data_IF_609739740254
#
_entry.id   IF_609739740254
#
_cell.length_a   1.000
_cell.length_b   1.000
_cell.length_c   1.000
_cell.angle_alpha   90.00
_cell.angle_beta   90.00
_cell.angle_gamma   90.00
#
_symmetry.space_group_name_H-M   'P 1'
#
loop_
_entity.id
_entity.type
_entity.pdbx_description
1 polymer ?
#
# COMPACT_ATOMS: atom_id res chain seq x y z
N UNK A 1 18.42 11.91 25.64
CA UNK A 1 17.31 12.35 25.72
C UNK A 1 17.01 12.45 24.42
N UNK A 2 17.79 12.44 23.69
CA UNK A 2 17.15 12.35 21.98
C UNK A 2 16.24 11.45 21.20
N UNK A 3 16.10 10.26 21.61
CA UNK A 3 15.07 9.05 20.97
C UNK A 3 13.36 9.90 20.89
N UNK A 4 13.13 10.49 21.58
CA UNK A 4 11.86 10.90 21.26
C UNK A 4 11.04 11.68 20.20
N UNK A 5 11.78 12.44 19.37
CA UNK A 5 11.44 13.33 18.28
C UNK A 5 11.60 12.24 17.58
N UNK A 6 12.28 11.05 16.98
CA UNK A 6 12.48 10.29 15.57
C UNK A 6 11.21 9.31 15.49
N UNK A 7 10.29 9.24 16.78
CA UNK A 7 9.18 8.32 16.26
C UNK A 7 8.10 9.61 16.14
N UNK A 8 7.81 10.62 16.30
CA UNK A 8 6.69 11.04 15.89
C UNK A 8 7.10 11.47 14.70
N UNK A 9 8.32 12.10 14.12
CA UNK A 9 8.51 12.04 12.78
C UNK A 9 8.09 10.72 11.73
N UNK A 10 8.59 9.62 11.93
CA UNK A 10 7.90 8.56 11.34
C UNK A 10 6.85 8.19 10.93
N UNK A 11 5.99 8.50 12.56
CA UNK A 11 4.69 8.92 12.32
C UNK A 11 3.95 9.95 11.42
N UNK A 12 3.99 11.41 11.26
CA UNK A 12 3.80 12.22 10.44
C UNK A 12 4.50 12.04 9.22
N UNK A 13 5.78 11.71 8.64
CA UNK A 13 6.19 10.94 7.45
C UNK A 13 5.09 10.04 6.86
N UNK A 14 3.87 9.23 7.25
CA UNK A 14 3.24 8.22 7.27
C UNK A 14 2.12 8.99 6.46
N UNK A 15 1.80 10.43 7.05
CA UNK A 15 0.33 11.57 6.45
C UNK A 15 0.37 11.52 4.83
N UNK A 16 1.86 11.54 3.89
CA UNK A 16 1.99 11.81 2.69
C UNK A 16 1.65 13.08 2.40
N UNK A 17 1.43 13.59 1.35
CA UNK A 17 1.95 15.06 0.63
C UNK A 17 0.17 15.89 1.16
N UNK A 18 -0.95 15.12 1.75
CA UNK A 18 -1.89 15.87 2.26
C UNK A 18 -1.55 16.96 3.62
N UNK A 19 -0.78 16.07 4.05
CA UNK A 19 -0.39 16.69 5.87
C UNK A 19 0.77 17.34 5.30
N UNK A 20 1.78 17.24 4.59
CA UNK A 20 2.91 18.13 4.13
C UNK A 20 2.40 19.95 3.71
N UNK A 21 3.95 20.70 4.10
CA UNK A 21 3.35 22.21 3.73
C UNK A 21 2.12 23.15 4.36
N UNK A 22 1.62 24.41 3.85
CA UNK A 22 0.75 25.27 4.20
C UNK A 22 -0.32 24.63 3.55
N UNK A 23 -0.94 23.86 2.99
CA UNK A 23 -1.78 22.74 2.50
C UNK A 23 -2.93 22.26 3.24
N UNK A 24 -2.59 21.83 4.41
CA UNK A 24 -3.19 20.94 5.72
C UNK A 24 -4.36 21.90 6.27
N UNK A 25 -5.44 21.01 5.54
CA UNK A 25 -6.70 21.40 6.50
C UNK A 25 -6.97 20.72 7.59
N UNK A 26 -7.41 21.00 8.61
CA UNK A 26 -7.35 20.24 10.22
C UNK A 26 -9.21 19.27 10.02
N UNK A 27 -10.12 20.35 9.17
CA UNK A 27 -11.14 19.30 9.12
C UNK A 27 -11.38 17.97 7.80
N UNK A 28 -10.14 17.75 7.46
CA UNK A 28 -9.59 16.62 7.17
C UNK A 28 -9.82 15.39 7.40
N UNK A 29 -11.05 14.70 7.01
CA UNK A 29 -11.58 13.31 7.85
C UNK A 29 -10.39 12.46 7.14
N UNK A 30 -10.34 12.29 6.18
CA UNK A 30 -9.40 11.07 5.46
C UNK A 30 -8.26 11.81 5.17
N UNK A 31 -6.90 11.46 5.23
CA UNK A 31 -5.78 11.97 4.62
C UNK A 31 -5.14 11.73 3.23
N UNK A 32 -5.29 10.22 3.20
CA UNK A 32 -5.82 9.67 1.86
C UNK A 32 -6.46 10.43 1.30
N UNK A 33 -7.97 10.32 0.96
CA UNK A 33 -8.52 10.61 0.00
C UNK A 33 -8.56 12.14 -0.30
N UNK A 34 -8.52 13.22 0.94
CA UNK A 34 -8.44 14.69 1.12
C UNK A 34 -9.56 14.89 1.42
N UNK A 35 -10.89 13.77 2.00
CA UNK A 35 -12.18 14.19 2.51
C UNK A 35 -11.73 15.13 3.25
N UNK A 36 -13.15 15.94 3.21
CA UNK A 36 -13.36 16.95 4.63
C UNK A 36 -14.56 16.46 5.61
N UNK A 37 -14.59 16.63 6.34
CA UNK A 37 -15.84 16.62 7.52
C UNK A 37 -16.61 17.19 7.31
N UNK A 38 -17.59 17.04 7.49
CA UNK A 38 -19.18 18.33 7.03
C UNK A 38 -18.63 19.17 8.59
N UNK A 39 -18.17 18.47 10.01
CA UNK A 39 -18.72 19.35 11.20
C UNK A 39 -17.35 19.07 11.18
N UNK A 40 -16.88 20.72 12.15
CA UNK A 40 -15.74 20.45 12.63
C UNK A 40 -15.47 20.15 14.33
N UNK A 41 -14.66 19.29 14.35
CA UNK A 41 -14.66 18.20 15.61
C UNK A 41 -13.77 19.15 16.48
N UNK A 42 -14.06 19.63 17.65
CA UNK A 42 -13.00 20.71 18.63
C UNK A 42 -11.92 19.37 19.23
N UNK A 43 -10.82 20.05 19.64
CA UNK A 43 -9.68 19.21 20.65
C UNK A 43 -10.01 19.23 21.80
N UNK A 44 -10.58 17.87 22.38
CA UNK A 44 -10.65 17.57 23.97
C UNK A 44 -9.24 17.43 24.63
N UNK A 45 -8.27 17.98 23.65
CA UNK A 45 -6.86 18.00 24.88
C UNK A 45 -6.82 19.10 25.70
N UNK A 46 -6.74 18.54 26.87
CA UNK A 46 -6.29 19.81 27.66
C UNK A 46 -5.50 21.17 27.48
N UNK A 47 -4.48 20.93 26.65
CA UNK A 47 -3.07 21.64 26.28
C UNK A 47 -4.20 22.76 24.67
N UNK A 48 -5.84 22.41 24.49
CA UNK A 48 -6.34 23.11 23.56
C UNK A 48 -7.12 23.79 23.68
N UNK A 49 -7.88 23.39 25.36
CA UNK A 49 -9.17 23.65 25.76
C UNK A 49 -10.56 24.19 25.19
N UNK A 50 -10.95 22.75 24.55
CA UNK A 50 -12.13 22.70 23.57
C UNK A 50 -12.26 23.32 22.29
N UNK A 51 -11.09 24.02 21.65
CA UNK A 51 -10.93 24.97 20.69
C UNK A 51 -11.04 24.03 19.49
N UNK A 52 -10.98 24.86 18.02
CA UNK A 52 -11.15 24.35 17.13
C UNK A 52 -9.77 23.04 16.68
N UNK A 53 -10.02 22.01 16.30
CA UNK A 53 -8.59 21.35 15.42
C UNK A 53 -8.12 22.51 14.64
N UNK A 54 -6.62 22.10 14.83
CA UNK A 54 -5.36 22.87 14.23
C UNK A 54 -4.54 22.10 13.97
N UNK A 55 -3.80 22.53 12.45
CA UNK A 55 -2.43 21.60 12.65
C UNK A 55 -1.22 20.86 13.97
N UNK A 56 -1.41 22.22 14.38
CA UNK A 56 -0.60 22.06 15.78
C UNK A 56 -1.23 21.05 16.95
N UNK A 57 -2.44 20.50 16.48
CA UNK A 57 -3.24 19.33 17.51
C UNK A 57 -3.00 18.10 17.12
N UNK A 58 -2.12 18.23 15.57
CA UNK A 58 -1.73 16.54 15.01
C UNK A 58 -0.37 16.61 15.39
N UNK A 59 0.29 18.03 15.15
CA UNK A 59 1.71 17.90 15.69
C UNK A 59 2.05 17.57 16.96
N UNK A 60 1.40 17.44 17.49
CA UNK A 60 1.27 17.36 19.24
C UNK A 60 0.41 15.66 19.58
N UNK A 61 -0.44 15.10 18.66
CA UNK A 61 -1.21 13.84 18.81
C UNK A 61 -2.21 13.85 19.78
N UNK A 62 -2.69 15.19 19.88
CA UNK A 62 -3.81 15.52 20.42
C UNK A 62 -4.57 14.84 19.38
N UNK A 63 -4.73 15.15 17.66
CA UNK A 63 -5.53 14.14 17.16
C UNK A 63 -4.44 13.52 16.24
N UNK A 64 -4.93 12.32 15.44
CA UNK A 64 -4.21 11.47 14.12
C UNK A 64 -4.98 11.01 13.23
N UNK A 65 -4.00 10.71 11.79
CA UNK A 65 -4.58 9.93 11.13
C UNK A 65 -4.27 8.34 11.55
N UNK A 66 -5.34 7.40 11.22
CA UNK A 66 -5.53 6.14 11.58
C UNK A 66 -4.37 5.08 10.54
N UNK A 67 -3.21 4.35 10.93
CA UNK A 67 -2.53 3.80 10.53
C UNK A 67 -2.27 2.48 10.22
N UNK A 68 -3.63 1.98 10.77
CA UNK A 68 -3.87 0.41 10.16
C UNK A 68 -3.97 0.53 8.63
N UNK A 69 -3.47 -0.87 8.37
CA UNK A 69 -3.44 -1.26 7.13
C UNK A 69 -4.56 -1.50 6.52
N UNK A 70 -5.15 -1.07 5.30
CA UNK A 70 -6.13 -1.62 4.59
C UNK A 70 -5.97 -2.01 3.04
N UNK A 71 -6.82 -2.96 3.15
CA UNK A 71 -6.88 -2.98 1.41
C UNK A 71 -8.21 -1.73 0.63
N UNK A 72 -7.48 -1.35 -0.58
CA UNK A 72 -8.66 -0.12 -0.82
C UNK A 72 -9.59 -0.53 -1.88
N UNK A 73 -10.39 -0.19 -1.41
CA UNK A 73 -11.94 -1.29 -2.43
C UNK A 73 -12.98 0.16 -3.20
N UNK A 74 -12.37 1.49 -3.13
CA UNK A 74 -12.59 2.39 -3.85
C UNK A 74 -12.23 2.25 -5.68
N UNK A 75 -13.39 1.52 -6.14
CA UNK A 75 -13.25 0.85 -7.75
C UNK A 75 -12.48 2.15 -8.94
N UNK A 76 -13.34 3.75 -7.86
CA UNK A 76 -12.45 5.02 -8.94
C UNK A 76 -11.08 5.09 -8.09
N UNK A 77 -10.48 4.57 -7.09
CA UNK A 77 -9.65 4.88 -6.63
C UNK A 77 -8.37 4.82 -6.96
N UNK A 78 -7.10 5.47 -7.15
CA UNK A 78 -5.96 5.08 -7.95
C UNK A 78 -5.01 4.39 -7.52
N UNK A 79 -5.49 4.20 -6.04
CA UNK A 79 -4.70 2.92 -5.21
C UNK A 79 -5.93 1.55 -5.77
N UNK A 80 -6.63 1.55 -6.04
CA UNK A 80 -7.95 0.46 -5.85
C UNK A 80 -6.87 -1.05 -5.63
N UNK A 81 -7.11 -2.12 -4.69
CA UNK A 81 -6.48 -3.45 -4.71
C UNK A 81 -5.20 -3.04 -4.46
N UNK A 82 -4.39 -2.10 -3.86
CA UNK A 82 -3.96 -2.10 -3.09
C UNK A 82 -3.98 -1.45 -1.56
N UNK A 83 -2.69 -2.32 -1.05
CA UNK A 83 -2.70 -1.77 0.57
C UNK A 83 -2.28 -0.81 0.64
N UNK A 84 -3.30 0.17 1.87
CA UNK A 84 -3.10 1.67 2.33
C UNK A 84 -3.23 1.88 3.44
N UNK A 85 -3.05 3.08 4.01
CA UNK A 85 -2.97 3.24 5.62
C UNK A 85 -4.92 3.63 5.24
N UNK A 86 -5.71 3.35 6.67
CA UNK A 86 -6.91 3.76 6.68
C UNK A 86 -7.44 5.53 6.63
N UNK A 87 -5.95 5.96 7.29
CA UNK A 87 -6.02 7.59 7.12
C UNK A 87 -7.03 8.21 7.80
N UNK A 88 -8.27 7.44 8.31
CA UNK A 88 -9.09 8.11 9.01
C UNK A 88 -8.90 9.59 10.05
N UNK A 89 -9.28 10.70 10.49
CA UNK A 89 -8.77 11.15 11.26
C UNK A 89 -9.53 10.54 12.68
N UNK A 90 -9.07 11.06 13.65
CA UNK A 90 -9.45 10.74 15.41
C UNK A 90 -8.75 11.48 16.35
N UNK A 91 -9.64 11.38 17.36
CA UNK A 91 -8.70 11.90 18.76
C UNK A 91 -7.78 11.07 19.46
N UNK A 92 -6.19 11.14 19.51
CA UNK A 92 -5.69 10.03 20.04
C UNK A 92 -6.49 9.34 21.95
N UNK A 93 -6.75 10.80 22.55
CA UNK A 93 -7.03 10.05 23.93
C UNK A 93 -9.01 9.02 23.62
N UNK A 94 -9.46 8.72 22.65
CA UNK A 94 -10.93 8.31 22.66
C UNK A 94 -10.23 6.57 22.53
N UNK A 95 -10.62 5.97 23.29
CA UNK A 95 -10.76 4.59 23.39
C UNK A 95 -11.03 3.82 22.29
N UNK A 96 -12.01 4.21 21.00
CA UNK A 96 -12.63 3.61 19.76
C UNK A 96 -11.56 3.97 18.58
N UNK A 97 -10.29 4.25 18.76
CA UNK A 97 -9.41 4.67 17.91
C UNK A 97 -9.69 5.53 16.92
N UNK A 98 -9.90 5.04 15.13
CA UNK A 98 -10.63 5.80 14.43
C UNK A 98 -12.25 5.24 14.08
N UNK A 99 -12.93 4.63 15.27
CA UNK A 99 -13.89 4.07 15.21
C UNK A 99 -14.30 2.75 14.30
N UNK A 100 -13.25 2.56 13.01
CA UNK A 100 -12.85 1.05 12.33
C UNK A 100 -12.22 0.51 12.75
N UNK A 101 -10.67 0.97 13.53
CA UNK A 101 -9.81 0.55 13.70
C UNK A 101 -9.41 0.89 15.86
N UNK A 102 -10.18 -0.11 16.17
CA UNK A 102 -9.83 0.11 17.81
C UNK A 102 -8.11 0.57 18.75
N UNK A 103 -7.94 0.23 19.47
CA UNK A 103 -6.63 0.45 20.12
C UNK A 103 -6.39 -1.08 20.63
N UNK A 104 -7.38 -1.69 20.81
CA UNK A 104 -7.51 -3.27 21.36
C UNK A 104 -7.11 -4.05 20.60
N UNK A 105 -7.46 -4.19 18.83
CA UNK A 105 -6.29 -4.62 17.70
C UNK A 105 -4.83 -4.21 17.28
N UNK A 106 -4.45 -3.75 18.53
CA UNK A 106 -3.15 -3.02 18.74
C UNK A 106 -2.58 -1.82 17.61
N UNK A 107 -4.01 -1.51 16.76
CA UNK A 107 -3.52 -0.19 15.64
C UNK A 107 -3.44 0.80 16.44
N UNK A 108 -2.80 1.50 15.69
CA UNK A 108 -2.32 2.74 16.69
C UNK A 108 -1.87 2.79 17.76
N UNK A 109 -1.59 2.01 17.91
CA UNK A 109 -0.50 1.70 19.10
C UNK A 109 0.19 2.87 19.49
N UNK A 110 1.41 2.22 18.25
CA UNK A 110 2.31 3.23 18.35
C UNK A 110 2.61 5.55 18.51
N UNK A 111 0.78 5.74 17.82
CA UNK A 111 0.45 7.52 18.24
C UNK A 111 0.22 7.37 19.94
N UNK A 112 -0.43 6.07 20.60
CA UNK A 112 -0.32 6.51 21.43
C UNK A 112 0.77 6.40 22.36
N UNK A 113 1.43 5.48 22.37
CA UNK A 113 2.81 5.65 22.99
C UNK A 113 3.99 6.31 22.59
N UNK A 114 3.64 7.62 21.83
CA UNK A 114 4.61 8.59 21.19
C UNK A 114 3.94 9.51 22.01
N UNK A 115 2.44 10.02 21.96
CA UNK A 115 1.70 11.08 22.36
C UNK A 115 1.66 10.81 24.13
N UNK A 116 1.99 9.64 24.88
CA UNK A 116 2.46 9.42 26.38
C UNK A 116 3.36 9.40 26.42
N UNK A 117 4.50 9.27 25.42
CA UNK A 117 5.95 9.12 26.19
C UNK A 117 6.02 7.97 26.84
N UNK A 118 5.05 6.88 26.46
CA UNK A 118 5.58 5.40 26.84
C UNK A 118 6.52 4.66 25.67
N UNK A 119 7.05 3.32 26.57
CA UNK A 119 7.85 2.71 25.25
C UNK A 119 7.53 2.37 24.86
N UNK A 120 7.81 2.27 23.37
CA UNK A 120 7.19 1.86 22.27
C UNK A 120 7.04 0.34 22.28
N UNK A 121 6.20 0.03 21.38
CA UNK A 121 5.43 -1.22 21.29
C UNK A 121 6.96 -1.87 20.87
N UNK A 122 7.31 -3.61 20.57
CA UNK A 122 7.75 -4.07 20.16
C UNK A 122 7.79 -4.43 18.06
N UNK A 123 6.54 -4.19 18.08
CA UNK A 123 6.18 -4.15 16.67
C UNK A 123 5.09 -2.95 16.32
N UNK A 124 6.40 -1.73 15.29
CA UNK A 124 5.80 -1.09 15.03
C UNK A 124 4.58 -0.66 13.92
N UNK A 125 4.15 0.21 13.68
CA UNK A 125 2.89 0.20 12.62
C UNK A 125 3.66 -0.01 11.09
N UNK A 126 5.01 0.20 11.03
CA UNK A 126 5.36 0.08 9.56
C UNK A 126 5.43 -1.60 9.73
N UNK A 127 6.34 -2.16 10.62
CA UNK A 127 6.40 -3.48 10.84
C UNK A 127 4.94 -4.14 10.18
N UNK A 128 4.17 -3.78 10.68
CA UNK A 128 2.26 -4.41 10.54
C UNK A 128 2.45 -3.76 9.36
N UNK A 129 1.93 -2.64 8.70
CA UNK A 129 2.19 -2.36 7.41
C UNK A 129 2.42 -3.24 6.27
N UNK A 130 3.96 -3.26 6.47
CA UNK A 130 4.97 -4.56 5.42
C UNK A 130 4.38 -6.08 5.67
N UNK A 131 3.91 -6.56 6.56
CA UNK A 131 3.64 -7.80 7.10
C UNK A 131 1.93 -8.16 6.51
N UNK A 132 1.15 -7.06 6.17
CA UNK A 132 -0.13 -6.82 5.72
C UNK A 132 0.15 -6.56 4.26
N UNK A 133 0.80 -5.75 3.75
CA UNK A 133 1.04 -5.99 2.26
C UNK A 133 1.77 -7.06 1.59
N UNK A 134 2.83 -8.23 2.32
CA UNK A 134 3.10 -9.03 1.93
C UNK A 134 2.32 -10.11 1.62
N UNK A 135 1.67 -10.46 2.92
CA UNK A 135 0.34 -11.10 2.51
C UNK A 135 -0.71 -10.86 1.85
N UNK A 136 -1.11 -9.91 1.39
CA UNK A 136 -2.20 -9.48 0.62
C UNK A 136 -1.29 -9.31 -0.80
N UNK A 137 -0.08 -9.19 -1.01
CA UNK A 137 0.12 -9.41 -2.34
C UNK A 137 0.73 -10.38 -2.82
N UNK A 138 0.82 -12.06 -1.73
CA UNK A 138 0.85 -12.98 -2.40
C UNK A 138 -0.40 -13.60 -2.36
N UNK A 139 -1.94 -13.38 -1.53
CA UNK A 139 -2.64 -13.42 -1.96
C UNK A 139 -3.35 -12.92 -3.38
N UNK A 140 -2.80 -12.11 -3.27
CA UNK A 140 -2.98 -11.69 -5.19
C UNK A 140 -2.47 -12.45 -6.21
N UNK A 141 -0.90 -12.73 -6.19
CA UNK A 141 -0.32 -13.71 -6.80
C UNK A 141 -0.85 -15.21 -6.97
N UNK A 142 -1.37 -15.44 -5.60
CA UNK A 142 -2.01 -16.35 -6.14
C UNK A 142 -3.37 -17.06 -6.84
N UNK A 143 -4.11 -15.78 -6.92
CA UNK A 143 -5.56 -15.27 -7.59
C UNK A 143 -4.89 -15.58 -8.75
N UNK A 144 -4.16 -14.71 -9.87
CA UNK A 144 -3.49 -14.05 -10.69
C UNK A 144 -3.18 -15.77 -11.24
N UNK A 145 -2.65 -16.93 -10.63
CA UNK A 145 -1.78 -18.15 -11.00
C UNK A 145 -3.30 -18.45 -11.26
N UNK A 146 -3.97 -18.82 -10.06
CA UNK A 146 -5.40 -19.75 -10.40
C UNK A 146 -6.24 -19.30 -11.59
N UNK A 147 -6.31 -18.32 -11.72
CA UNK A 147 -6.72 -17.46 -13.07
C UNK A 147 -6.14 -17.41 -14.30
N UNK A 148 -5.02 -17.57 -14.57
CA UNK A 148 -4.16 -18.12 -15.63
C UNK A 148 -4.69 -19.50 -15.80
N UNK A 149 -4.66 -20.39 -14.73
CA UNK A 149 -4.64 -21.75 -14.87
C UNK A 149 -6.05 -21.81 -15.51
N UNK A 150 -6.84 -21.39 -14.65
CA UNK A 150 -8.58 -21.29 -15.31
C UNK A 150 -9.05 -20.77 -16.84
N UNK A 151 -8.07 -19.93 -17.29
CA UNK A 151 -8.36 -19.27 -18.71
C UNK A 151 -7.14 -20.41 -19.63
N UNK A 152 -5.89 -21.25 -19.23
CA UNK A 152 -5.12 -22.40 -20.36
C UNK A 152 -6.40 -23.10 -19.81
N UNK A 153 -6.91 -23.80 -18.87
CA UNK A 153 -7.81 -24.85 -18.99
C UNK A 153 -9.02 -24.73 -19.92
N UNK A 154 -9.38 -23.52 -19.88
CA UNK A 154 -10.43 -23.46 -20.99
C UNK A 154 -9.90 -23.08 -22.03
N UNK A 155 -9.26 -23.08 -22.55
CA UNK A 155 -8.78 -23.29 -23.99
C UNK A 155 -8.32 -24.65 -24.41
N UNK A 156 -7.75 -25.50 -24.08
CA UNK A 156 -7.69 -27.16 -24.11
C UNK A 156 -8.81 -27.86 -24.39
N UNK A 157 -8.44 -28.71 -25.37
CA UNK A 157 -9.40 -29.60 -25.96
C UNK A 157 -9.61 -30.68 -24.73
N UNK A 158 -10.72 -31.85 -24.63
CA UNK A 158 -11.43 -32.56 -23.77
C UNK A 158 -10.01 -33.83 -22.96
N UNK A 159 -9.55 -34.17 -24.09
CA UNK A 159 -7.98 -35.50 -24.08
C UNK A 159 -6.96 -34.29 -23.25
N UNK A 160 -6.56 -33.02 -23.77
CA UNK A 160 -5.49 -32.34 -22.97
C UNK A 160 -6.07 -32.01 -21.93
N UNK A 161 -6.78 -31.88 -21.57
CA UNK A 161 -7.99 -31.47 -19.91
C UNK A 161 -7.13 -33.07 -19.29
N UNK A 162 -8.10 -34.11 -19.55
CA UNK A 162 -7.98 -35.14 -19.08
C UNK A 162 -6.71 -35.42 -18.25
N UNK A 163 -5.73 -35.23 -19.46
CA UNK A 163 -4.09 -35.24 -19.09
C UNK A 163 -3.49 -34.67 -17.91
N UNK A 164 -4.21 -33.07 -18.05
CA UNK A 164 -3.58 -32.51 -17.36
C UNK A 164 -3.86 -32.71 -15.53
N UNK A 165 -5.09 -33.35 -16.02
CA UNK A 165 -5.63 -33.69 -14.81
C UNK A 165 -5.59 -35.29 -13.97
N UNK A 166 -4.70 -36.01 -14.81
CA UNK A 166 -4.33 -36.77 -14.65
C UNK A 166 -2.69 -36.67 -13.74
N UNK A 167 -1.83 -35.95 -14.64
CA UNK A 167 -0.70 -35.19 -14.04
C UNK A 167 -0.56 -34.42 -12.89
N UNK A 168 -1.37 -33.70 -12.68
CA UNK A 168 -1.59 -32.89 -11.65
C UNK A 168 -2.14 -34.01 -10.23
N UNK A 169 -3.16 -34.67 -10.29
CA UNK A 169 -3.26 -36.02 -9.41
C UNK A 169 -1.48 -36.58 -8.90
N UNK A 170 -1.16 -36.78 -9.98
CA UNK A 170 0.37 -37.62 -9.53
C UNK A 170 1.12 -36.73 -9.17
N UNK A 171 1.25 -35.49 -8.88
CA UNK A 171 1.93 -34.74 -8.80
C UNK A 171 1.25 -34.35 -7.05
N UNK A 172 0.48 -34.06 -6.93
CA UNK A 172 -0.32 -34.38 -5.42
C UNK A 172 0.04 -35.04 -4.61
N UNK A 173 -0.35 -36.63 -5.42
CA UNK A 173 0.08 -37.57 -4.35
C UNK A 173 1.53 -38.30 -4.24
N UNK A 174 2.50 -37.51 -5.15
CA UNK A 174 4.07 -37.36 -4.61
C UNK A 174 3.83 -36.17 -3.82
N UNK A 175 3.25 -35.17 -3.79
CA UNK A 175 3.90 -34.34 -2.39
C UNK A 175 3.00 -34.67 -1.25
N UNK A 176 2.60 -35.54 -1.22
CA UNK A 176 1.73 -36.37 0.01
C UNK A 176 2.90 -37.28 0.48
N UNK A 177 4.08 -37.45 -0.13
CA UNK A 177 5.32 -38.59 0.63
C UNK A 177 4.22 -39.42 0.61
N UNK A 178 5.26 -40.41 0.68
CA UNK A 178 4.66 -42.33 1.91
C UNK A 178 3.88 -41.72 2.76
N UNK A 179 2.81 -41.85 3.08
CA UNK A 179 2.35 -42.20 4.13
C UNK A 179 2.89 -43.44 4.93
N UNK A 180 4.35 -43.18 5.18
CA UNK A 180 4.86 -43.82 6.57
C UNK A 180 4.13 -44.18 7.57
N UNK A 181 3.72 -45.13 7.75
CA UNK A 181 2.77 -45.39 9.19
C UNK A 181 3.55 -45.23 10.48
N UNK A 182 3.27 -43.91 10.62
CA UNK A 182 4.28 -43.58 11.86
C UNK A 182 3.23 -43.99 13.20
N UNK A 183 3.02 -45.21 13.03
CA UNK A 183 2.56 -46.17 14.01
C UNK A 183 2.92 -45.95 15.33
N UNK A 184 3.12 -44.17 16.08
CA UNK A 184 3.53 -44.55 17.51
C UNK A 184 2.47 -42.96 18.32
N UNK A 185 1.63 -43.90 18.84
CA UNK A 185 0.18 -43.27 19.12
C UNK A 185 0.58 -42.36 20.79
N UNK A 186 1.99 -41.98 21.29
CA UNK A 186 2.36 -40.80 22.04
C UNK A 186 1.05 -40.18 22.68
N UNK A 187 0.13 -40.72 23.39
CA UNK A 187 -0.66 -39.71 23.89
C UNK A 187 -0.09 -38.53 24.51
N UNK A 188 0.22 -37.35 23.93
CA UNK A 188 0.59 -36.12 25.05
C UNK A 188 -0.93 -35.66 25.58
N UNK A 189 -0.97 -36.29 27.09
CA UNK A 189 -1.98 -35.70 27.93
C UNK A 189 -1.74 -34.23 27.88
N UNK A 190 -3.05 -33.39 27.45
CA UNK A 190 -2.95 -32.22 28.09
C UNK A 190 -3.19 -31.59 29.39
N UNK A 191 -2.75 -32.25 30.20
CA UNK A 191 -3.46 -31.64 31.84
C UNK A 191 -2.51 -30.86 32.26
N UNK A 192 -1.21 -30.82 32.15
CA UNK A 192 -0.05 -29.34 32.58
C UNK A 192 0.55 -28.52 31.93
N UNK A 193 -0.17 -27.31 31.38
CA UNK A 193 -0.03 -26.12 31.07
C UNK A 193 0.04 -24.55 32.08
N UNK A 194 0.22 -24.87 32.94
CA UNK A 194 0.21 -23.92 34.43
C UNK A 194 2.00 -23.05 34.54
N UNK A 195 3.03 -23.54 34.07
CA UNK A 195 3.99 -23.39 34.50
C UNK A 195 5.12 -23.11 33.08
N UNK A 196 5.05 -21.76 32.47
CA UNK A 196 5.10 -21.03 31.43
C UNK A 196 5.98 -19.91 32.02
N UNK A 197 6.85 -19.67 32.61
CA UNK A 197 7.66 -18.80 33.26
C UNK A 197 9.15 -18.23 32.90
N UNK A 198 9.80 -19.34 32.10
CA UNK A 198 11.25 -19.59 31.97
C UNK A 198 11.26 -20.64 30.42
N UNK A 199 11.02 -19.30 29.42
CA UNK A 199 12.14 -19.88 28.24
C UNK A 199 13.08 -19.32 28.13
N UNK A 200 14.36 -19.51 27.97
CA UNK A 200 15.67 -19.72 27.61
C UNK A 200 15.12 -19.05 25.57
N UNK A 201 15.96 -18.27 25.36
CA UNK A 201 15.92 -18.01 24.01
C UNK A 201 16.30 -19.51 22.89
N UNK A 202 15.59 -19.49 22.25
CA UNK A 202 16.02 -20.93 21.34
C UNK A 202 16.96 -20.27 20.20
N UNK A 203 17.99 -20.97 20.73
CA UNK A 203 19.43 -21.24 20.06
C UNK A 203 18.81 -22.11 18.53
N UNK A 204 19.84 -21.94 17.61
CA UNK A 204 19.94 -21.57 16.58
C UNK A 204 18.52 -21.73 15.53
N UNK A 205 18.62 -21.30 14.13
CA UNK A 205 17.74 -21.25 13.26
C UNK A 205 18.22 -22.45 12.36
N UNK A 206 16.84 -23.52 12.08
CA UNK A 206 17.12 -24.41 11.21
C UNK A 206 18.36 -23.84 9.67
N UNK A 207 19.03 -25.10 9.54
CA UNK A 207 20.04 -24.98 8.63
C UNK A 207 19.27 -24.61 7.29
N UNK A 208 19.56 -23.80 6.44
CA UNK A 208 18.75 -23.67 5.44
C UNK A 208 19.51 -24.56 4.71
N UNK A 209 18.31 -25.09 3.77
CA UNK A 209 18.67 -26.94 3.09
C UNK A 209 19.44 -26.21 1.93
N UNK A 210 20.84 -26.74 1.84
CA UNK A 210 22.04 -26.27 0.78
C UNK A 210 21.33 -26.82 -0.50
N UNK A 211 21.02 -26.03 -1.24
CA UNK A 211 20.94 -25.84 -2.85
C UNK A 211 21.28 -26.83 -3.12
N UNK A 212 21.95 -27.49 -4.30
CA UNK A 212 22.37 -28.41 -4.81
C UNK A 212 23.02 -27.91 -5.65
N UNK A 213 24.32 -27.81 -5.85
CA UNK A 213 25.37 -26.76 -7.14
C UNK A 213 24.78 -26.71 -8.67
N UNK A 214 24.10 -28.19 -9.26
CA UNK A 214 23.36 -28.16 -10.01
C UNK A 214 22.12 -26.88 -10.40
N UNK A 215 21.44 -27.24 -9.35
CA UNK A 215 20.20 -26.16 -9.12
C UNK A 215 20.40 -24.64 -9.17
N UNK A 216 21.68 -24.32 -8.19
CA UNK A 216 21.94 -23.47 -8.32
C UNK A 216 22.02 -22.19 -9.47
N UNK A 217 23.09 -23.17 -10.85
CA UNK A 217 23.09 -22.35 -11.91
C UNK A 217 22.18 -22.52 -12.83
N UNK A 218 21.11 -23.28 -12.75
CA UNK A 218 19.79 -23.07 -13.03
C UNK A 218 18.97 -22.11 -12.58
N UNK A 219 18.97 -21.79 -11.48
CA UNK A 219 18.56 -20.62 -10.68
C UNK A 219 19.08 -19.45 -10.76
N UNK A 220 19.94 -19.47 -11.17
CA UNK A 220 20.69 -17.76 -11.52
C UNK A 220 21.15 -17.48 -12.77
N UNK A 221 20.20 -18.54 -14.05
CA UNK A 221 20.10 -18.61 -14.98
C UNK A 221 18.67 -18.23 -15.14
N UNK A 222 17.73 -18.53 -14.53
CA UNK A 222 16.01 -17.92 -14.68
C UNK A 222 16.10 -16.73 -14.15
N UNK A 223 16.92 -16.29 -12.76
CA UNK A 223 16.91 -14.79 -11.94
C UNK A 223 17.56 -14.25 -13.61
N UNK A 224 18.71 -14.24 -13.94
CA UNK A 224 19.05 -13.75 -15.17
C UNK A 224 17.84 -13.73 -16.25
N UNK A 225 17.75 -14.18 -16.46
CA UNK A 225 16.21 -14.30 -17.70
C UNK A 225 15.12 -13.21 -17.51
N UNK A 226 14.85 -13.60 -15.95
CA UNK A 226 13.67 -12.41 -15.25
C UNK A 226 13.99 -11.10 -15.54
N UNK A 227 15.53 -11.02 -14.42
CA UNK A 227 16.11 -9.56 -14.94
C UNK A 227 15.91 -8.85 -16.18
N UNK A 228 16.23 -9.61 -17.36
CA UNK A 228 16.48 -8.90 -18.45
C UNK A 228 15.08 -8.72 -19.12
N UNK A 229 13.55 -9.46 -18.95
CA UNK A 229 12.81 -9.25 -19.09
C UNK A 229 12.25 -7.88 -18.54
N UNK A 230 12.21 -7.92 -16.92
CA UNK A 230 11.93 -6.67 -16.10
C UNK A 230 12.12 -5.44 -16.73
N UNK A 231 13.73 -5.06 -16.95
CA UNK A 231 14.57 -4.33 -17.53
C UNK A 231 13.95 -3.64 -19.15
N UNK A 232 13.74 -4.86 -20.30
CA UNK A 232 12.80 -4.94 -21.31
C UNK A 232 11.46 -4.06 -21.26
N UNK A 233 10.67 -4.39 -20.21
CA UNK A 233 9.79 -4.02 -19.73
C UNK A 233 9.33 -2.66 -19.40
N UNK A 234 10.83 -2.18 -18.78
CA UNK A 234 11.53 -0.94 -17.95
C UNK A 234 11.12 0.00 -19.41
N UNK A 235 12.17 -0.61 -20.45
CA UNK A 235 12.38 0.76 -21.84
C UNK A 235 10.88 0.65 -23.21
N UNK A 236 10.52 -0.39 -22.84
CA UNK A 236 8.93 -0.44 -23.36
C UNK A 236 8.42 0.90 -22.92
N UNK A 237 8.05 0.88 -21.16
CA UNK A 237 7.33 1.64 -20.64
C UNK A 237 7.68 3.34 -20.86
N UNK A 238 8.90 3.42 -20.71
CA UNK A 238 10.07 4.68 -20.82
C UNK A 238 9.69 5.35 -22.38
N UNK A 239 9.65 4.20 -23.32
CA UNK A 239 9.18 4.39 -24.95
C UNK A 239 8.26 5.12 -25.05
N UNK A 240 6.99 4.65 -24.45
CA UNK A 240 5.63 4.66 -24.22
C UNK A 240 5.23 6.34 -23.71
N UNK A 241 6.25 7.00 -22.20
CA UNK A 241 5.75 7.81 -22.13
C UNK A 241 6.91 8.95 -23.20
N UNK A 242 7.83 8.62 -23.98
CA UNK A 242 8.77 9.68 -24.67
C UNK A 242 7.90 9.54 -25.88
N UNK A 243 6.86 8.51 -26.34
CA UNK A 243 5.84 8.70 -27.40
C UNK A 243 4.38 9.37 -27.12
N UNK A 244 4.17 9.69 -26.08
CA UNK A 244 2.79 10.24 -25.84
C UNK A 244 2.93 11.95 -25.37
N UNK A 245 3.94 11.41 -25.01
CA UNK A 245 5.04 13.52 -24.88
C UNK A 245 5.11 13.63 -25.86
N UNK A 246 5.66 12.93 -27.36
CA UNK A 246 6.00 13.93 -28.60
C UNK A 246 4.25 13.82 -29.10
N UNK A 247 3.58 13.24 -29.34
CA UNK A 247 2.14 13.30 -29.40
C UNK A 247 1.50 14.60 -28.92
N UNK A 248 1.63 14.57 -27.74
CA UNK A 248 1.03 16.13 -26.09
C UNK A 248 2.34 16.96 -26.97
N UNK A 249 3.49 17.33 -27.49
CA UNK A 249 3.95 18.18 -27.91
C UNK A 249 3.77 18.58 -29.32
N UNK A 250 3.20 17.70 -30.40
CA UNK A 250 2.92 17.84 -31.47
C UNK A 250 1.65 18.98 -31.61
N UNK A 251 0.73 18.19 -31.02
CA UNK A 251 -0.68 18.64 -30.43
C UNK A 251 -0.86 20.91 -30.20
N UNK A 252 0.04 20.65 -29.33
CA UNK A 252 0.76 21.77 -28.42
C UNK A 252 1.11 22.94 -29.76
N UNK A 253 1.96 22.30 -30.50
CA UNK A 253 2.94 23.20 -31.91
C UNK A 253 1.51 24.14 -32.42
N UNK A 254 1.23 25.14 -32.11
CA UNK A 254 0.07 25.67 -33.00
C UNK A 254 0.81 26.19 -34.33
N UNK A 255 -0.95 26.14 -35.27
CA UNK A 255 -1.15 26.53 -36.40
C UNK A 255 -0.75 27.70 -36.91
N UNK A 256 1.13 28.22 -36.57
CA UNK A 256 1.31 29.47 -37.02
C UNK A 256 1.44 30.11 -38.16
N UNK A 257 1.11 29.32 -39.08
CA UNK A 257 1.30 29.34 -40.65
C UNK A 257 -0.07 30.01 -41.48
N UNK A 258 -1.27 29.85 -41.12
CA UNK A 258 -2.46 29.91 -41.75
C UNK A 258 -3.02 31.78 -42.04
N UNK A 259 -2.09 32.55 -41.18
CA UNK A 259 -2.67 33.95 -41.00
C UNK A 259 -1.32 34.92 -41.73
N UNK A 260 -0.79 34.56 -42.32
CA UNK A 260 0.18 35.62 -43.37
C UNK A 260 -0.67 35.65 -44.30
N UNK A 261 -1.69 36.85 -44.81
CA UNK A 261 -2.18 36.93 -46.12
C UNK A 261 -3.70 37.51 -45.61
N UNK A 262 -4.06 38.41 -45.40
CA UNK A 262 -5.15 39.36 -45.10
C UNK A 262 -4.78 40.89 -44.71
N UNK A 263 -3.89 41.13 -44.77
CA UNK A 263 -3.88 42.73 -44.31
C UNK A 263 -3.97 43.65 -45.73
N UNK A 264 -4.43 44.11 -46.49
CA UNK A 264 -4.78 44.94 -47.35
C UNK A 264 -6.60 44.80 -47.92
N UNK A 265 -6.91 46.22 -47.05
CA UNK A 265 -8.44 46.19 -47.41
C UNK A 265 -9.15 47.45 -46.85
N UNK A 266 -9.18 48.53 -46.98
CA UNK A 266 -10.07 49.66 -46.38
C UNK A 266 -9.97 50.18 -45.43
N UNK A 267 -8.82 51.27 -44.83
CA UNK A 267 -9.59 52.51 -44.37
C UNK A 267 -10.33 53.39 -45.21
N UNK A 268 -11.22 53.09 -44.71
CA UNK A 268 -12.58 54.47 -45.30
C UNK A 268 -13.87 54.18 -43.89
N UNK A 269 -13.55 54.78 -42.82
CA UNK A 269 -14.56 55.59 -42.08
C UNK A 269 -14.12 56.65 -41.43
N UNK A 270 -14.48 58.05 -42.47
CA UNK A 270 -14.64 59.59 -42.39
C UNK A 270 -16.27 59.37 -40.75
N UNK A 271 -15.34 60.44 -40.57
CA UNK A 271 -16.22 61.22 -39.61
C UNK A 271 -17.50 61.53 -39.50
N UNK A 272 -17.83 61.37 -38.14
CA UNK A 272 -19.12 62.48 -37.71
C UNK A 272 -19.13 62.03 -36.75
N UNK A 273 -19.18 62.80 -35.71
CA UNK A 273 -20.28 63.47 -34.43
C UNK A 273 -19.58 64.20 -33.94
N UNK A 274 -19.95 65.86 -33.98
CA UNK A 274 -19.72 66.58 -33.84
C UNK A 274 -20.72 67.43 -32.92
N UNK A 275 -20.55 68.24 -31.99
CA UNK A 275 -21.68 69.20 -31.23
C UNK A 275 -23.09 68.37 -30.65
N UNK A 276 -22.93 68.80 -29.41
CA UNK A 276 -23.06 70.54 -28.57
C UNK A 276 -22.83 70.08 -26.94
#
# INVERSE_FOLDING_TARGET
>A
MGKKLDNVEGILGAYGPNFQGNSFNAQTANIRTGEIMQKVHHCNDNDCNGKAATKACYLKLHRAFCLAPIVDDGKDSPTFNQVVICGRSFNVKSPGGCGQHAYGEDHNFDIRAAKNAWPMPKVTWQQRFNDFKAEHDSMMALRVEKQELADRKATMTANQRNKYEQTDKMEQENKRGPIGCFQGSTSVKWQDRKDLSTMTAPKEAPDAPMMKRKDAKAYKKQQRTIFRMDQARAEAEMRRDQEEKAKEAAELAPRKEAKKGKTAGGNRFLSRFGKR
#
